data_IF_949217700254
#
_entry.id   IF_949217700254
#
_cell.length_a   1.000
_cell.length_b   1.000
_cell.length_c   1.000
_cell.angle_alpha   90.00
_cell.angle_beta   90.00
_cell.angle_gamma   90.00
#
_symmetry.space_group_name_H-M   'P 1'
#
loop_
_entity.id
_entity.type
_entity.pdbx_description
1 polymer ?
#
# COMPACT_ATOMS: atom_id res chain seq x y z
N UNK A 1 -7.42 0.08 -5.04
CA UNK A 1 -8.16 0.78 -6.04
C UNK A 1 -7.50 0.64 -7.54
N UNK A 2 -5.88 -0.28 -7.18
CA UNK A 2 -5.38 -0.31 -8.32
C UNK A 2 -5.09 0.61 -9.18
N UNK A 3 -4.42 1.74 -8.83
CA UNK A 3 -4.35 3.32 -9.25
C UNK A 3 -2.75 3.05 -9.98
N UNK A 4 -2.16 2.45 -9.54
CA UNK A 4 -0.62 2.01 -10.09
C UNK A 4 -0.30 1.52 -11.14
N UNK A 5 -0.82 0.52 -11.30
CA UNK A 5 -0.89 -0.32 -12.34
C UNK A 5 -1.26 -0.30 -13.82
N UNK A 6 -1.89 0.62 -14.10
CA UNK A 6 -2.27 1.54 -15.59
C UNK A 6 -1.02 1.64 -16.11
N UNK A 7 -0.47 2.98 -15.41
CA UNK A 7 0.33 3.81 -16.12
C UNK A 7 1.78 2.82 -16.14
N UNK A 8 2.28 1.79 -15.01
CA UNK A 8 3.60 0.63 -15.35
C UNK A 8 3.32 -0.09 -16.55
N UNK A 9 1.92 -0.55 -16.91
CA UNK A 9 1.48 -1.36 -18.25
C UNK A 9 1.43 -0.63 -19.41
N UNK A 10 0.86 0.69 -19.39
CA UNK A 10 1.27 1.53 -20.29
C UNK A 10 2.61 2.09 -20.72
N UNK A 11 3.72 1.91 -19.84
CA UNK A 11 5.25 2.10 -19.88
C UNK A 11 5.80 0.62 -20.50
N UNK A 12 5.11 -0.67 -19.83
CA UNK A 12 5.53 -1.45 -20.45
C UNK A 12 5.15 -1.85 -21.93
N UNK A 13 3.79 -1.80 -22.36
CA UNK A 13 3.65 -1.63 -23.61
C UNK A 13 4.99 -0.52 -24.52
N UNK A 14 4.96 0.20 -24.46
CA UNK A 14 5.95 1.09 -25.03
C UNK A 14 6.77 0.77 -25.06
N UNK A 15 7.64 -0.24 -24.49
CA UNK A 15 9.09 -0.87 -24.62
C UNK A 15 9.92 -1.05 -26.25
N UNK A 16 10.61 -0.63 -26.42
CA UNK A 16 11.33 -0.59 -27.84
C UNK A 16 11.47 -1.94 -27.47
N UNK A 17 11.67 -3.52 -27.17
CA UNK A 17 12.09 -4.59 -27.47
C UNK A 17 10.18 -5.01 -27.22
N UNK A 18 9.53 -4.21 -26.89
CA UNK A 18 8.48 -4.92 -26.98
C UNK A 18 7.53 -5.13 -25.92
N UNK A 19 6.80 -5.40 -25.75
CA UNK A 19 5.36 -5.83 -24.00
C UNK A 19 6.43 -7.15 -23.61
N UNK A 20 6.54 -6.84 -22.37
CA UNK A 20 6.65 -8.45 -21.89
C UNK A 20 5.25 -8.82 -21.38
N UNK A 21 5.30 -10.09 -21.01
CA UNK A 21 4.18 -10.48 -19.61
C UNK A 21 4.22 -10.38 -18.79
N UNK A 22 3.13 -9.77 -17.35
CA UNK A 22 3.36 -9.09 -16.82
C UNK A 22 2.50 -9.68 -15.64
N UNK A 23 2.78 -10.13 -14.84
CA UNK A 23 2.40 -10.82 -13.82
C UNK A 23 2.38 -10.14 -12.32
N UNK A 24 0.50 -9.78 -12.07
CA UNK A 24 0.47 -8.97 -10.73
C UNK A 24 0.07 -9.94 -9.82
N UNK A 25 0.61 -10.45 -8.31
CA UNK A 25 0.08 -10.48 -7.03
C UNK A 25 -1.04 -9.22 -6.02
N UNK A 26 -1.88 -9.31 -6.13
CA UNK A 26 -2.82 -7.88 -5.37
C UNK A 26 -2.67 -8.66 -3.76
N UNK A 27 -2.27 -8.24 -2.96
CA UNK A 27 -3.00 -8.88 -1.54
C UNK A 27 -3.45 -7.66 -0.82
N UNK A 28 -4.21 -8.11 -0.62
CA UNK A 28 -5.17 -7.81 0.47
C UNK A 28 -6.17 -8.38 1.79
N UNK A 29 -6.71 -7.13 2.66
CA UNK A 29 -7.31 -8.29 3.30
C UNK A 29 -8.42 -8.94 3.11
N UNK A 30 -8.98 -10.00 3.90
CA UNK A 30 -10.87 -10.35 3.59
C UNK A 30 -11.66 -8.82 3.04
N UNK A 31 -12.13 -9.17 2.42
CA UNK A 31 -13.81 -8.21 2.57
C UNK A 31 -14.38 -8.28 3.72
N UNK A 32 -15.33 -6.94 4.08
CA UNK A 32 -15.96 -6.81 5.31
C UNK A 32 -17.96 -6.75 4.39
N UNK A 33 -17.98 -7.17 3.44
CA UNK A 33 -18.91 -6.52 2.62
C UNK A 33 -19.18 -7.75 1.47
N UNK A 34 -18.90 -8.77 1.61
CA UNK A 34 -19.38 -9.98 0.42
C UNK A 34 -19.04 -9.31 -0.97
N UNK A 35 -18.17 -8.25 -0.88
CA UNK A 35 -17.69 -7.84 -2.05
C UNK A 35 -16.24 -8.63 -2.92
N UNK A 36 -15.85 -8.73 -3.85
CA UNK A 36 -14.21 -9.38 -4.04
C UNK A 36 -13.49 -7.96 -4.37
N UNK A 37 -13.08 -6.88 -4.02
CA UNK A 37 -12.27 -6.02 -4.08
C UNK A 37 -11.28 -6.41 -4.80
N UNK A 38 -10.63 -7.23 -4.52
CA UNK A 38 -9.09 -7.86 -5.58
C UNK A 38 -9.63 -8.42 -6.91
N UNK A 39 -10.47 -9.33 -6.77
CA UNK A 39 -11.22 -9.62 -8.06
C UNK A 39 -11.57 -8.67 -8.64
N UNK A 40 -12.19 -7.75 -8.84
CA UNK A 40 -12.51 -6.56 -9.28
C UNK A 40 -11.66 -5.33 -9.99
N UNK A 41 -10.72 -5.35 -9.06
CA UNK A 41 -9.25 -4.56 -9.32
C UNK A 41 -8.41 -5.39 -10.77
N UNK A 42 -8.39 -6.86 -10.20
CA UNK A 42 -7.58 -7.38 -11.21
C UNK A 42 -8.45 -7.72 -12.78
N UNK A 43 -9.98 -7.75 -13.00
CA UNK A 43 -10.81 -7.72 -13.63
C UNK A 43 -10.66 -6.54 -15.01
N UNK A 44 -10.66 -5.35 -13.91
CA UNK A 44 -10.46 -4.12 -14.84
C UNK A 44 -8.83 -3.96 -15.38
N UNK A 45 -7.72 -4.50 -14.52
CA UNK A 45 -6.63 -4.16 -14.98
C UNK A 45 -6.50 -5.37 -16.15
N UNK A 46 -6.56 -6.56 -16.13
CA UNK A 46 -7.24 -7.66 -17.52
C UNK A 46 -8.06 -6.64 -19.00
N UNK A 47 -8.52 -6.08 -18.39
CA UNK A 47 -9.41 -5.41 -19.90
C UNK A 47 -8.47 -4.34 -20.34
N UNK A 48 -7.96 -3.50 -19.09
CA UNK A 48 -6.58 -2.84 -19.75
C UNK A 48 -5.90 -3.64 -20.35
N UNK A 49 -5.19 -4.33 -20.14
CA UNK A 49 -4.20 -5.22 -20.69
C UNK A 49 -4.71 -5.86 -22.04
N UNK A 50 -5.76 -5.99 -22.45
CA UNK A 50 -5.96 -6.68 -23.59
C UNK A 50 -6.25 -5.32 -24.41
N UNK A 51 -6.60 -4.10 -24.01
CA UNK A 51 -6.83 -3.66 -24.97
C UNK A 51 -5.35 -2.71 -25.45
N UNK A 52 -4.40 -2.71 -24.51
CA UNK A 52 -2.71 -2.36 -24.53
C UNK A 52 -1.54 -3.34 -25.33
N UNK A 53 -2.47 -4.82 -25.57
CA UNK A 53 -2.18 -6.11 -26.05
C UNK A 53 -1.03 -5.99 -25.30
N UNK A 54 -0.61 -6.41 -23.91
CA UNK A 54 0.34 -6.65 -22.95
C UNK A 54 -0.60 -8.05 -22.16
N UNK A 55 0.30 -8.81 -22.42
CA UNK A 55 -0.37 -10.69 -21.67
C UNK A 55 0.23 -9.97 -20.33
N UNK A 56 -0.94 -10.10 -19.71
CA UNK A 56 -1.17 -10.28 -18.51
C UNK A 56 -2.19 -10.75 -17.73
N UNK A 57 -1.46 -11.21 -16.25
CA UNK A 57 -2.05 -12.37 -15.17
C UNK A 57 -1.94 -11.71 -13.94
N UNK A 58 -3.43 -11.86 -13.44
CA UNK A 58 -3.59 -11.46 -12.18
C UNK A 58 -3.89 -12.57 -11.33
N UNK A 59 -3.79 -12.22 -9.94
CA UNK A 59 -3.78 -13.03 -8.67
C UNK A 59 -4.13 -12.23 -7.36
N UNK A 60 -5.29 -12.36 -7.28
CA UNK A 60 -5.83 -11.89 -5.72
C UNK A 60 -5.05 -12.74 -4.73
N UNK A 61 -4.49 -12.33 -3.67
CA UNK A 61 -4.07 -13.17 -2.20
C UNK A 61 -5.01 -12.42 -1.03
N UNK A 62 -6.08 -13.13 -0.23
CA UNK A 62 -6.54 -12.63 0.96
C UNK A 62 -5.81 -13.11 2.09
N UNK A 63 -4.83 -11.99 2.75
CA UNK A 63 -4.05 -11.90 4.25
C UNK A 63 -4.46 -11.40 5.24
N UNK A 64 -4.96 -11.80 6.27
CA UNK A 64 -5.59 -10.86 7.70
C UNK A 64 -4.21 -9.93 7.92
N UNK A 65 -3.14 -10.18 7.35
CA UNK A 65 -1.98 -9.61 7.61
C UNK A 65 -0.70 -9.75 6.84
N UNK A 66 -0.24 -8.85 6.66
CA UNK A 66 1.32 -9.10 5.43
C UNK A 66 2.16 -9.89 6.54
N UNK A 67 2.46 -9.37 7.73
CA UNK A 67 3.43 -10.61 8.46
C UNK A 67 3.02 -12.05 8.66
N UNK A 68 2.00 -12.55 8.07
CA UNK A 68 1.91 -13.48 8.19
C UNK A 68 2.02 -14.89 6.79
N UNK A 69 2.55 -13.96 5.92
CA UNK A 69 3.06 -14.12 4.33
C UNK A 69 4.40 -14.93 4.01
N UNK A 70 3.70 -16.13 4.03
CA UNK A 70 5.44 -16.66 3.06
C UNK A 70 5.56 -16.68 1.38
N UNK A 71 6.60 -16.34 1.32
CA UNK A 71 7.07 -16.53 -0.19
C UNK A 71 6.80 -17.59 -1.02
N UNK A 72 6.51 -19.11 -0.36
CA UNK A 72 6.04 -20.17 -0.97
C UNK A 72 4.42 -19.78 -1.41
N UNK A 73 3.72 -18.94 -0.97
CA UNK A 73 2.29 -19.05 -1.12
C UNK A 73 2.08 -18.15 -2.16
N UNK A 74 2.97 -17.22 -2.41
CA UNK A 74 2.89 -16.27 -3.89
C UNK A 74 3.10 -17.27 -5.52
N UNK A 75 3.60 -18.11 -5.45
CA UNK A 75 3.71 -19.01 -6.73
C UNK A 75 4.35 -18.75 -7.48
N UNK A 76 5.56 -18.18 -7.15
CA UNK A 76 7.01 -17.53 -8.14
C UNK A 76 7.56 -18.30 -8.86
N UNK A 77 7.07 -18.29 -10.20
CA UNK A 77 7.78 -18.68 -11.27
C UNK A 77 9.48 -18.79 -11.86
N UNK A 78 10.16 -19.85 -11.50
CA UNK A 78 11.12 -19.83 -12.69
C UNK A 78 11.49 -18.80 -13.99
N UNK A 79 12.65 -18.04 -14.15
CA UNK A 79 12.37 -17.07 -15.13
C UNK A 79 11.85 -15.65 -15.27
N UNK A 80 11.30 -15.59 -13.76
CA UNK A 80 10.34 -14.29 -14.03
C UNK A 80 11.10 -12.96 -13.29
N UNK A 81 11.36 -11.96 -13.56
CA UNK A 81 11.74 -11.28 -12.58
C UNK A 81 11.06 -10.53 -11.48
N UNK A 82 11.22 -10.80 -10.24
CA UNK A 82 10.23 -10.40 -9.28
C UNK A 82 10.66 -9.22 -8.65
N UNK A 83 9.92 -8.07 -8.89
CA UNK A 83 9.68 -6.64 -8.12
C UNK A 83 8.24 -7.19 -6.78
N UNK A 84 9.25 -6.16 -5.89
CA UNK A 84 7.92 -6.00 -4.42
C UNK A 84 7.78 -4.57 -4.24
N UNK A 85 6.40 -4.60 -4.37
CA UNK A 85 6.24 -3.15 -3.95
C UNK A 85 5.12 -2.64 -2.76
N UNK A 86 5.53 -1.90 -1.69
CA UNK A 86 4.72 -2.12 -0.55
C UNK A 86 4.30 -0.63 -0.53
N UNK A 87 2.82 -0.08 -0.14
CA UNK A 87 2.68 1.53 -0.54
C UNK A 87 1.71 1.79 0.75
N UNK A 88 2.16 2.30 1.54
CA UNK A 88 1.41 2.84 3.32
C UNK A 88 0.92 1.49 3.64
N UNK A 89 1.89 0.13 3.86
CA UNK A 89 1.02 -1.43 4.72
C UNK A 89 2.31 -1.58 5.89
N UNK A 90 3.67 -1.01 5.70
CA UNK A 90 4.27 -1.74 6.58
C UNK A 90 4.19 -0.72 8.16
N UNK A 91 3.71 0.46 8.29
CA UNK A 91 3.25 1.42 9.34
C UNK A 91 2.64 0.41 10.18
N UNK A 92 1.62 -0.36 9.50
CA UNK A 92 0.74 -0.79 11.05
C UNK A 92 1.28 -1.95 11.02
N UNK A 93 2.57 -2.49 10.81
CA UNK A 93 3.03 -4.29 11.17
C UNK A 93 4.01 -3.74 12.40
N UNK A 94 4.19 -2.61 12.78
CA UNK A 94 5.26 -1.90 14.34
C UNK A 94 4.12 -1.82 14.95
N UNK A 95 2.86 -1.91 15.02
CA UNK A 95 1.83 -2.88 16.42
C UNK A 95 1.81 -3.85 16.54
N UNK A 96 2.84 -5.20 16.11
CA UNK A 96 3.09 -6.48 16.37
C UNK A 96 4.45 -6.64 15.85
N UNK A 97 5.19 -6.95 17.25
CA UNK A 97 6.19 -7.60 17.39
C UNK A 97 6.78 -7.91 16.76
N UNK A 98 8.07 -7.93 16.29
CA UNK A 98 8.21 -8.54 14.94
C UNK A 98 8.01 -8.74 13.28
N UNK A 99 6.75 -7.62 13.36
CA UNK A 99 5.94 -7.90 11.87
C UNK A 99 6.82 -7.48 10.80
N UNK A 100 7.46 -6.59 11.03
CA UNK A 100 8.20 -5.80 9.67
C UNK A 100 9.37 -7.06 9.69
N UNK A 101 9.95 -7.76 10.59
CA UNK A 101 11.54 -8.37 10.21
C UNK A 101 10.46 -9.85 9.83
N UNK A 102 9.17 -10.33 9.93
CA UNK A 102 9.07 -11.49 9.44
C UNK A 102 8.22 -11.24 7.75
N UNK A 103 7.84 -10.05 7.22
CA UNK A 103 7.70 -9.49 5.89
C UNK A 103 9.14 -9.45 5.36
N UNK A 104 9.91 -8.90 5.81
CA UNK A 104 11.35 -8.46 5.05
C UNK A 104 11.64 -10.12 4.52
N UNK A 105 11.73 -10.63 5.61
CA UNK A 105 12.17 -12.28 5.57
C UNK A 105 11.89 -12.70 4.22
N UNK A 106 10.53 -13.00 4.70
CA UNK A 106 9.52 -13.69 3.72
C UNK A 106 9.83 -12.28 2.26
N UNK A 107 9.76 -11.17 2.06
CA UNK A 107 10.53 -10.78 0.62
C UNK A 107 11.71 -11.06 0.32
N UNK A 108 12.36 -11.14 1.11
CA UNK A 108 14.21 -11.48 1.20
C UNK A 108 14.21 -12.78 0.53
N UNK A 109 13.35 -14.18 0.96
CA UNK A 109 13.06 -15.23 0.62
C UNK A 109 12.73 -15.01 -1.26
N UNK A 110 11.97 -14.22 -1.71
CA UNK A 110 10.88 -14.08 -2.57
C UNK A 110 12.79 -13.67 -3.61
N UNK A 111 13.62 -13.24 -3.43
CA UNK A 111 14.81 -12.79 -3.78
C UNK A 111 14.24 -11.84 -5.38
N UNK A 112 14.02 -10.35 -4.78
CA UNK A 112 13.40 -9.75 -6.09
C UNK A 112 14.88 -8.93 -6.04
N UNK A 113 14.43 -8.37 -7.42
CA UNK A 113 15.33 -7.04 -8.23
C UNK A 113 15.40 -6.37 -7.70
N UNK A 114 14.39 -5.46 -6.95
CA UNK A 114 13.76 -4.57 -6.70
C UNK A 114 12.64 -4.49 -5.28
N UNK A 115 12.81 -4.31 -4.12
CA UNK A 115 12.06 -3.88 -3.21
C UNK A 115 11.53 -1.76 -3.74
N UNK A 116 10.09 -1.66 -3.85
CA UNK A 116 9.86 -0.01 -3.93
C UNK A 116 8.91 -0.16 -2.33
N UNK A 117 9.18 1.26 -1.66
CA UNK A 117 8.29 1.17 -0.68
C UNK A 117 7.97 2.84 -0.06
N UNK A 118 7.12 2.77 -0.11
CA UNK A 118 6.63 4.28 0.26
C UNK A 118 5.35 4.20 1.18
N UNK A 119 5.92 4.93 2.15
CA UNK A 119 5.46 5.26 3.90
C UNK A 119 5.25 6.75 3.95
N UNK A 120 4.20 7.10 4.89
CA UNK A 120 4.32 8.18 5.55
C UNK A 120 5.54 8.62 6.08
N UNK A 121 5.72 10.27 6.45
CA UNK A 121 6.66 10.61 7.14
C UNK A 121 6.62 11.22 8.35
N UNK A 122 6.59 10.20 9.56
CA UNK A 122 5.86 10.78 10.29
C UNK A 122 6.55 10.04 12.04
N UNK A 123 6.91 10.73 13.12
CA UNK A 123 7.50 9.63 14.26
C UNK A 123 6.06 9.22 14.83
N UNK A 124 4.97 8.41 14.96
CA UNK A 124 4.23 8.43 15.29
C UNK A 124 4.31 6.73 16.57
N UNK A 125 5.61 6.15 16.09
CA UNK A 125 6.08 4.87 17.01
C UNK A 125 6.32 5.39 18.55
N UNK A 126 6.61 5.98 18.76
CA UNK A 126 7.23 6.53 20.12
C UNK A 126 6.56 6.42 21.42
N UNK A 127 7.09 5.99 22.76
CA UNK A 127 6.20 5.22 23.40
C UNK A 127 5.72 7.02 24.61
N UNK A 128 6.15 7.78 24.01
CA UNK A 128 5.52 8.80 24.77
C UNK A 128 4.74 9.76 24.50
N UNK A 129 3.39 9.90 25.13
CA UNK A 129 1.36 10.26 24.30
C UNK A 129 2.21 11.58 24.30
N UNK A 130 2.56 12.65 24.80
CA UNK A 130 2.84 14.14 24.81
C UNK A 130 3.31 14.33 23.35
N UNK A 131 4.86 13.81 23.09
CA UNK A 131 5.68 13.45 21.90
C UNK A 131 4.80 13.38 20.46
N UNK A 132 4.00 12.50 21.00
CA UNK A 132 3.26 11.71 19.70
C UNK A 132 1.91 12.90 19.28
N UNK A 133 1.45 13.11 20.47
CA UNK A 133 0.21 13.94 20.13
C UNK A 133 0.78 15.50 19.87
N UNK A 134 2.35 16.10 19.91
CA UNK A 134 2.47 16.97 19.41
C UNK A 134 2.63 16.78 17.85
N UNK A 135 3.60 15.48 17.38
CA UNK A 135 3.59 15.10 16.11
C UNK A 135 2.85 15.51 14.96
N UNK A 136 2.09 14.53 15.68
CA UNK A 136 0.42 14.28 14.84
C UNK A 136 -0.23 15.78 14.37
N UNK A 137 -0.16 16.49 15.66
CA UNK A 137 -0.81 17.78 15.54
C UNK A 137 -0.16 18.65 14.19
N UNK A 138 1.73 18.19 14.05
CA UNK A 138 1.92 19.65 13.32
C UNK A 138 1.75 18.71 11.81
N UNK A 139 2.33 17.17 11.75
CA UNK A 139 2.24 16.15 10.51
C UNK A 139 0.38 16.23 10.21
N UNK A 140 -0.44 16.08 10.70
CA UNK A 140 -2.02 16.29 10.18
C UNK A 140 -1.90 17.79 9.74
N UNK A 141 -1.70 19.10 10.60
CA UNK A 141 -1.62 20.36 10.24
C UNK A 141 -1.22 20.69 8.66
N UNK A 142 0.24 20.09 8.28
CA UNK A 142 0.70 20.58 7.46
C UNK A 142 -0.03 19.63 6.06
N UNK A 143 -0.34 18.42 6.14
CA UNK A 143 -1.33 17.68 5.52
C UNK A 143 -2.56 17.97 5.40
N UNK A 144 -3.49 18.77 5.95
CA UNK A 144 -4.80 19.54 5.48
C UNK A 144 -4.25 20.45 4.95
N UNK A 145 -3.30 21.41 5.70
CA UNK A 145 -2.85 22.78 4.66
C UNK A 145 -2.95 21.87 3.09
N UNK A 146 -1.91 21.11 2.87
CA UNK A 146 -1.60 20.80 1.72
C UNK A 146 -2.80 20.34 0.59
N UNK A 147 -3.89 19.57 1.39
CA UNK A 147 -5.61 19.03 1.13
C UNK A 147 -5.62 20.74 0.24
N UNK A 148 -5.85 21.28 1.46
CA UNK A 148 -6.58 22.84 1.39
C UNK A 148 -6.14 23.63 -0.26
N UNK A 149 -4.66 23.59 0.15
CA UNK A 149 -3.73 24.25 -0.99
C UNK A 149 -3.94 24.13 -2.30
N UNK A 150 -4.08 22.35 -2.59
CA UNK A 150 -4.54 22.00 -3.85
C UNK A 150 -5.95 22.20 -5.00
N UNK A 151 -6.67 23.40 -4.26
CA UNK A 151 -7.99 23.45 -4.67
C UNK A 151 -7.77 24.73 -6.40
N UNK A 152 -6.72 24.21 -6.48
CA UNK A 152 -6.99 25.18 -8.28
C UNK A 152 -7.61 24.47 -9.28
N UNK A 153 -8.30 23.10 -8.64
CA UNK A 153 -8.78 22.41 -9.67
C UNK A 153 -10.32 22.42 -9.16
N UNK A 154 -11.13 21.71 -9.61
CA UNK A 154 -12.45 21.60 -8.52
C UNK A 154 -12.08 20.19 -8.50
N UNK A 155 -11.26 19.68 -7.00
CA UNK A 155 -11.07 18.53 -6.37
C UNK A 155 -12.61 17.94 -6.20
N UNK A 156 -12.95 16.77 -6.59
CA UNK A 156 -14.34 16.23 -6.46
C UNK A 156 -14.18 16.15 -4.92
N UNK A 157 -15.96 16.71 -4.66
CA UNK A 157 -15.78 16.88 -2.71
C UNK A 157 -15.68 15.75 -2.46
N UNK A 158 -16.05 14.51 -3.25
CA UNK A 158 -16.30 13.41 -2.58
C UNK A 158 -14.55 12.71 -1.95
N UNK A 159 -13.85 13.10 -3.19
CA UNK A 159 -12.33 12.92 -3.06
C UNK A 159 -11.50 13.79 -1.29
N UNK A 160 -11.97 14.81 -1.44
CA UNK A 160 -11.67 15.54 -0.33
C UNK A 160 -12.39 14.99 0.52
N UNK A 161 -13.45 14.92 0.81
CA UNK A 161 -13.99 13.88 1.80
C UNK A 161 -13.55 12.41 2.36
N UNK A 162 -13.42 11.70 1.58
CA UNK A 162 -12.73 10.41 1.66
C UNK A 162 -11.26 10.48 2.35
N UNK A 163 -10.44 11.70 1.74
CA UNK A 163 -9.07 11.88 2.20
C UNK A 163 -9.22 12.38 3.62
N UNK A 164 -10.04 12.87 4.38
CA UNK A 164 -10.38 13.85 5.32
C UNK A 164 -11.07 12.39 6.82
N UNK A 165 -11.53 11.73 6.19
CA UNK A 165 -11.94 10.95 6.89
C UNK A 165 -10.87 9.62 6.93
N UNK A 166 -9.99 9.39 6.18
CA UNK A 166 -9.20 8.67 6.20
C UNK A 166 -7.81 9.20 7.61
N UNK A 167 -7.77 10.71 7.05
CA UNK A 167 -6.69 11.20 8.33
C UNK A 167 -7.41 11.04 9.20
N UNK A 168 -8.94 11.33 9.60
CA UNK A 168 -9.29 11.40 10.77
C UNK A 168 -9.34 10.24 11.74
N UNK A 169 -9.43 8.86 11.05
CA UNK A 169 -9.39 7.44 11.70
C UNK A 169 -7.78 7.22 11.47
N UNK A 170 -6.51 7.75 11.32
CA UNK A 170 -5.68 7.81 11.48
C UNK A 170 -5.05 9.09 13.23
N UNK A 171 -5.60 9.75 12.75
CA UNK A 171 -5.38 10.54 14.06
C UNK A 171 -5.99 9.85 15.11
N UNK A 172 -7.36 9.85 15.27
CA UNK A 172 -7.99 8.56 16.45
C UNK A 172 -7.38 7.91 17.03
N UNK A 173 -6.67 7.03 15.93
CA UNK A 173 -5.61 5.59 16.91
C UNK A 173 -4.75 5.91 17.01
N UNK A 174 -3.78 6.92 16.60
CA UNK A 174 -2.49 7.74 16.97
C UNK A 174 -2.72 8.13 18.44
N UNK A 175 -3.83 9.07 18.86
CA UNK A 175 -4.10 10.17 20.00
C UNK A 175 -4.98 9.00 20.92
N UNK A 176 -6.01 8.12 20.53
CA UNK A 176 -6.75 8.07 21.40
C UNK A 176 -6.99 6.36 21.64
N UNK A 177 -5.54 5.53 20.89
CA UNK A 177 -5.71 3.84 21.23
C UNK A 177 -3.94 4.12 22.24
N UNK A 178 -3.75 3.13 23.01
CA UNK A 178 -2.59 2.77 23.31
C UNK A 178 -2.25 1.06 23.13
N UNK A 179 -1.25 0.45 23.46
CA UNK A 179 -0.45 -0.65 23.16
C UNK A 179 -0.88 -1.06 22.11
N UNK A 180 -1.09 -2.60 22.35
CA UNK A 180 -1.45 -3.11 21.20
C UNK A 180 -2.72 -3.10 20.43
N UNK A 181 -3.52 -1.95 20.76
CA UNK A 181 -4.49 -1.64 19.99
C UNK A 181 -4.42 -0.35 19.19
N UNK A 182 -3.06 0.48 19.38
CA UNK A 182 -2.47 1.78 18.61
C UNK A 182 -2.18 0.59 17.51
N UNK A 183 -2.86 0.59 16.20
CA UNK A 183 -2.40 -0.33 14.87
C UNK A 183 -1.09 1.34 14.18
N UNK A 184 -2.12 2.20 14.06
CA UNK A 184 -1.20 3.70 13.28
C UNK A 184 -0.17 3.92 14.13
N UNK A 185 1.16 3.92 13.60
CA UNK A 185 2.56 3.40 14.43
C UNK A 185 3.34 4.03 12.69
N UNK A 186 4.07 4.84 12.33
CA UNK A 186 4.62 5.81 11.45
C UNK A 186 6.06 6.07 12.32
N UNK A 187 7.14 5.79 11.28
CA UNK A 187 8.48 6.01 11.24
C UNK A 187 9.42 6.62 10.26
N UNK A 188 10.03 8.08 10.91
CA UNK A 188 10.76 8.15 10.00
C UNK A 188 11.78 7.78 8.92
N UNK A 189 12.92 8.15 7.45
CA UNK A 189 13.55 7.56 7.10
C UNK A 189 14.38 8.19 7.57
N UNK A 190 15.42 7.63 8.58
CA UNK A 190 16.73 7.91 9.09
C UNK A 190 17.75 8.43 8.27
#
# INVERSE_FOLDING_TARGET
QGMQWPALMQALALRPEGAPSFRLTGIGPPSTDNTDHLHEVGWKLAQLAETIHVEFEYRGFVANSLADLDASMLELREGESVAVNSVFELHGLLARPGGIERVLSAVKDMKPEIVTIVEQEANHNGPVFLDRFTESLHYYSTLFDSLEGCGASPVNSQDKLMSEVYLGQQICNVVACEGPERLERHETLA
#
